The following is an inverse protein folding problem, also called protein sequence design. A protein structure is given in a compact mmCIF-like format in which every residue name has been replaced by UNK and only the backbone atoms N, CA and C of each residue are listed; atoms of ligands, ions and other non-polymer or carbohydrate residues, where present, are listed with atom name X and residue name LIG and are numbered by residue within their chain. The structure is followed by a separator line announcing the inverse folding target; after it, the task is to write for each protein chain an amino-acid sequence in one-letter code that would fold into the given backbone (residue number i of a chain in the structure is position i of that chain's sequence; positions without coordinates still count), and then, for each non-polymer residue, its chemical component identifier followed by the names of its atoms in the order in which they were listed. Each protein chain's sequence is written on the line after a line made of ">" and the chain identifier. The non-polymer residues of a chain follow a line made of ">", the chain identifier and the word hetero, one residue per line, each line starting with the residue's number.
data_IF_987797983408
#
_entry.id   IF_987797983408
#
_cell.length_a   1.000
_cell.length_b   1.000
_cell.length_c   1.000
_cell.angle_alpha   90.00
_cell.angle_beta   90.00
_cell.angle_gamma   90.00
#
_symmetry.space_group_name_H-M   'P 1'
#
loop_
_entity.id
_entity.type
_entity.pdbx_description
1 polymer ?
#
# COMPACT_ATOMS: atom_id res chain seq x y z
N UNK A 1 18.77 -10.57 4.32
CA UNK A 1 17.76 -9.87 4.97
C UNK A 1 16.58 -9.39 4.08
N UNK A 2 15.33 -9.59 4.70
CA UNK A 2 14.08 -9.16 4.14
C UNK A 2 13.53 -7.72 4.68
N UNK A 3 13.28 -7.39 3.34
CA UNK A 3 13.27 -5.77 2.85
C UNK A 3 11.78 -5.50 3.13
N UNK A 4 11.08 -4.44 3.75
CA UNK A 4 9.93 -4.46 4.08
C UNK A 4 8.97 -2.98 3.31
N UNK A 5 8.43 -2.99 2.83
CA UNK A 5 7.84 -1.54 1.93
C UNK A 5 6.09 -1.63 2.17
N UNK A 6 5.55 -0.60 2.63
CA UNK A 6 4.33 0.14 2.90
C UNK A 6 3.84 0.80 1.44
N UNK A 7 2.51 0.53 0.97
CA UNK A 7 2.32 1.26 -0.10
C UNK A 7 0.90 1.58 -0.15
N UNK A 8 0.68 2.67 -0.05
CA UNK A 8 -0.67 3.00 0.02
C UNK A 8 -1.20 3.40 -1.41
N UNK A 9 -2.51 3.27 -1.65
CA UNK A 9 -3.06 3.24 -3.06
C UNK A 9 -3.04 2.00 -3.57
N UNK A 10 -2.74 0.51 -3.02
CA UNK A 10 -2.16 0.00 -3.59
C UNK A 10 -2.98 -1.00 -4.62
N UNK A 11 -4.40 -0.65 -4.33
CA UNK A 11 -5.29 -1.50 -5.28
C UNK A 11 -5.79 -1.23 -6.45
N UNK A 12 -5.04 -0.45 -7.70
CA UNK A 12 -4.93 0.09 -8.71
C UNK A 12 -3.46 0.84 -9.61
N UNK A 13 -3.41 0.85 -10.42
CA UNK A 13 -2.65 2.09 -11.17
C UNK A 13 -1.31 1.79 -10.69
N UNK A 14 -0.36 2.60 -10.22
CA UNK A 14 1.18 2.35 -10.10
C UNK A 14 1.07 2.13 -8.90
N UNK A 15 0.41 2.05 -7.92
CA UNK A 15 0.30 1.19 -6.60
C UNK A 15 0.73 -0.02 -6.49
N UNK A 16 -0.39 -0.63 -7.62
CA UNK A 16 -0.93 -1.98 -7.53
C UNK A 16 0.61 -2.52 -8.53
N UNK A 17 0.87 -1.60 -9.58
CA UNK A 17 1.88 -2.25 -10.30
C UNK A 17 3.57 -2.55 -9.37
N UNK A 18 3.92 -1.48 -8.05
CA UNK A 18 4.91 -1.21 -7.54
C UNK A 18 5.20 -2.46 -6.19
N UNK A 19 3.34 -2.50 -6.02
CA UNK A 19 3.42 -4.24 -4.50
C UNK A 19 3.48 -5.23 -5.52
N UNK A 20 3.04 -5.61 -6.64
CA UNK A 20 3.66 -6.67 -7.45
C UNK A 20 5.11 -6.87 -7.28
N UNK A 21 5.78 -5.67 -8.14
CA UNK A 21 7.20 -5.84 -8.62
C UNK A 21 8.05 -5.75 -7.10
N UNK A 22 7.83 -5.16 -6.12
CA UNK A 22 8.55 -5.72 -4.91
C UNK A 22 8.29 -7.29 -4.75
N UNK A 23 6.74 -7.38 -4.12
CA UNK A 23 6.66 -9.00 -3.97
C UNK A 23 7.23 -9.75 -4.60
N UNK A 24 7.44 -9.30 -5.84
CA UNK A 24 8.21 -10.16 -7.13
C UNK A 24 10.10 -10.32 -7.03
N UNK A 25 10.20 -9.42 -6.52
CA UNK A 25 11.58 -8.66 -5.92
C UNK A 25 12.25 -9.67 -4.50
N UNK A 26 11.38 -10.58 -3.77
CA UNK A 26 11.21 -11.03 -2.57
C UNK A 26 10.86 -9.64 -1.13
N UNK A 27 10.50 -9.03 -1.47
CA UNK A 27 10.43 -7.71 -0.70
C UNK A 27 8.91 -8.07 0.39
N UNK A 28 8.94 -7.92 1.64
CA UNK A 28 7.35 -7.73 2.10
C UNK A 28 6.66 -6.68 2.18
N UNK A 29 5.56 -6.79 1.37
CA UNK A 29 4.86 -5.31 0.72
C UNK A 29 3.18 -5.06 1.82
N UNK A 30 3.45 -4.36 2.55
CA UNK A 30 2.31 -3.84 3.22
C UNK A 30 1.52 -3.14 2.05
N UNK A 31 0.55 -3.46 1.79
CA UNK A 31 -0.64 -2.96 0.96
C UNK A 31 -1.46 -2.30 1.84
N UNK A 32 -1.81 -0.84 1.11
CA UNK A 32 -2.90 -0.43 2.02
C UNK A 32 -4.00 0.27 0.48
N UNK A 33 -4.97 0.64 0.97
CA UNK A 33 -6.38 1.23 0.15
C UNK A 33 -7.41 0.90 0.48
N UNK A 34 -8.39 2.01 0.47
CA UNK A 34 -9.87 2.08 0.89
C UNK A 34 -10.65 0.89 0.24
N UNK A 35 -10.02 -0.04 -0.57
CA UNK A 35 -10.85 -1.07 -1.34
C UNK A 35 -10.25 -2.49 -0.66
N UNK A 36 -10.73 -3.72 0.12
CA UNK A 36 -10.17 -4.51 1.42
C UNK A 36 -9.88 -5.73 -0.17
N UNK A 37 -11.01 -5.57 -0.78
CA UNK A 37 -11.30 -6.72 -1.50
C UNK A 37 -10.33 -6.58 -2.90
N UNK A 38 -10.17 -5.52 -3.20
CA UNK A 38 -8.73 -5.43 -3.96
C UNK A 38 -7.13 -6.22 -3.57
N UNK A 39 -7.01 -5.86 -2.51
CA UNK A 39 -6.20 -5.91 -1.47
C UNK A 39 -5.72 -7.31 -1.25
N UNK A 40 -6.96 -7.86 -1.25
CA UNK A 40 -7.37 -9.58 -0.88
C UNK A 40 -7.12 -9.56 -2.25
N UNK A 41 -7.35 -9.55 -3.07
CA UNK A 41 -6.83 -10.13 -4.70
C UNK A 41 -5.28 -10.09 -4.76
N UNK A 42 -4.76 -8.72 -4.47
CA UNK A 42 -3.03 -9.01 -4.57
C UNK A 42 -2.87 -9.96 -3.35
N UNK A 43 -3.00 -10.26 -1.91
CA UNK A 43 -2.64 -11.04 -1.12
C UNK A 43 -2.66 -12.87 -1.91
N UNK A 44 -3.70 -13.01 -2.57
CA UNK A 44 -3.93 -14.16 -3.12
C UNK A 44 -3.21 -14.80 -3.99
N UNK A 45 -2.97 -13.48 -4.77
CA UNK A 45 -1.92 -14.00 -5.89
C UNK A 45 -0.18 -14.05 -5.80
N UNK A 46 -0.07 -13.12 -4.76
CA UNK A 46 1.50 -12.83 -3.74
C UNK A 46 1.78 -13.01 -2.05
N UNK A 47 1.62 -14.03 -1.51
CA UNK A 47 1.75 -14.26 -0.52
C UNK A 47 2.48 -13.06 0.39
N UNK A 48 4.02 -13.02 -0.38
CA UNK A 48 4.40 -11.91 0.78
C UNK A 48 3.83 -10.25 0.48
N UNK A 49 2.55 -10.16 -0.79
CA UNK A 49 1.61 -8.62 -0.24
C UNK A 49 0.75 -8.89 1.16
N UNK A 50 0.66 -8.18 2.17
CA UNK A 50 0.11 -7.93 3.10
C UNK A 50 -0.99 -7.38 3.04
N UNK A 51 -2.40 -7.46 3.13
CA UNK A 51 -3.39 -6.21 3.19
C UNK A 51 -3.72 -5.57 4.53
N UNK A 52 -3.85 -4.22 4.64
CA UNK A 52 -4.00 -3.49 5.20
C UNK A 52 -5.04 -2.22 5.13
N UNK A 53 -5.92 -2.59 5.17
CA UNK A 53 -6.93 -1.74 4.39
C UNK A 53 -6.97 -0.53 5.02
N UNK A 54 -6.95 0.36 4.09
CA UNK A 54 -6.71 2.16 5.25
C UNK A 54 -7.44 3.32 4.25
N UNK A 55 -8.02 4.50 4.59
CA UNK A 55 -8.56 5.34 4.10
C UNK A 55 -7.14 6.43 4.61
N UNK A 56 -6.75 6.91 3.40
CA UNK A 56 -5.60 8.03 3.75
C UNK A 56 -6.09 9.35 4.75
N UNK A 57 -7.19 8.95 4.44
CA UNK A 57 -8.03 10.35 5.21
C UNK A 57 -8.04 10.48 6.76
N UNK A 58 -8.03 9.42 6.93
CA UNK A 58 -8.03 8.90 8.44
C UNK A 58 -6.93 9.07 8.98
N UNK A 59 -6.45 10.18 9.36
CA UNK A 59 -5.36 10.16 10.37
C UNK A 59 -5.01 9.46 10.95
N UNK A 60 -6.00 9.16 12.30
CA UNK A 60 -5.56 8.15 13.65
C UNK A 60 -5.57 6.96 13.00
N UNK A 61 -6.49 6.67 11.70
CA UNK A 61 -6.35 4.87 11.19
C UNK A 61 -5.16 4.69 10.66
N UNK A 62 -4.23 5.98 10.38
CA UNK A 62 -3.26 5.25 9.61
C UNK A 62 -2.13 5.21 10.49
N UNK A 63 -2.15 5.77 11.88
CA UNK A 63 -1.31 5.59 12.76
C UNK A 63 -1.17 4.32 13.23
N UNK A 64 -2.28 3.84 13.45
CA UNK A 64 -3.00 2.45 14.08
C UNK A 64 -2.52 1.32 12.82
N UNK A 65 -2.66 1.73 11.73
CA UNK A 65 -2.49 0.91 10.78
C UNK A 65 -0.49 0.56 10.41
N UNK A 66 0.42 1.93 10.63
CA UNK A 66 1.48 1.66 10.41
C UNK A 66 2.34 1.24 11.99
N UNK A 67 1.48 1.58 13.06
CA UNK A 67 2.00 0.45 14.32
C UNK A 67 1.54 -1.15 13.75
N UNK A 68 0.27 -1.90 13.39
CA UNK A 68 0.07 -3.03 12.86
C UNK A 68 0.69 -3.70 11.93
N UNK A 69 1.26 -2.69 11.29
CA UNK A 69 2.72 -3.17 10.17
C UNK A 69 3.80 -3.30 10.69
N UNK A 70 4.44 -2.27 11.20
CA UNK A 70 5.66 -2.62 12.52
C UNK A 70 5.39 -3.94 13.26
N UNK A 71 4.19 -3.84 13.70
CA UNK A 71 4.47 -5.56 14.91
C UNK A 71 4.38 -7.02 14.06
N UNK A 72 3.49 -6.58 12.44
CA UNK A 72 3.58 -8.13 12.09
C UNK A 72 5.17 -8.08 10.79
N UNK A 73 5.86 -6.75 10.49
CA UNK A 73 6.57 -6.86 9.56
C UNK A 73 8.31 -6.64 10.61
N UNK A 74 8.00 -5.56 11.35
CA UNK A 74 9.26 -5.34 12.48
C UNK A 74 9.88 -4.43 12.00
N UNK A 75 9.48 -3.89 10.70
CA UNK A 75 10.58 -2.78 10.05
C UNK A 75 9.72 -2.21 8.80
N UNK A 76 9.83 -0.88 8.61
CA UNK A 76 9.43 -0.21 7.37
C UNK A 76 10.49 0.57 6.90
N UNK A 77 11.49 -0.25 6.18
CA UNK A 77 12.37 0.40 5.15
C UNK A 77 12.12 1.41 4.51
N UNK A 78 10.60 1.38 3.45
CA UNK A 78 10.58 2.42 2.54
C UNK A 78 8.85 2.32 2.22
N UNK A 79 8.35 3.87 2.96
CA UNK A 79 6.93 4.21 2.41
C UNK A 79 6.58 5.25 1.26
N UNK A 80 5.72 4.45 0.19
CA UNK A 80 5.17 4.94 -0.59
C UNK A 80 3.85 5.45 -0.86
N UNK A 81 3.26 6.81 -0.97
CA UNK A 81 2.11 7.36 -0.63
C UNK A 81 1.76 7.41 -2.28
N UNK A 82 0.63 6.21 -3.11
CA UNK A 82 0.27 6.79 -4.33
C UNK A 82 -0.87 7.14 -4.59
N UNK A 83 -1.24 7.42 -3.24
CA UNK A 83 -3.07 7.51 -2.77
C UNK A 83 -3.54 8.84 -3.16
N UNK A 84 -5.01 8.68 -4.22
CA UNK A 84 -5.55 9.74 -4.01
C UNK A 84 -5.17 10.68 -5.38
N UNK A 85 -4.67 9.68 -6.54
CA UNK A 85 -4.53 10.48 -7.61
C UNK A 85 -4.97 10.00 -8.93
N UNK A 86 -6.08 8.95 -8.83
CA UNK A 86 -6.77 8.61 -9.72
C UNK A 86 -7.92 9.37 -10.01
N UNK A 87 -8.24 10.53 -9.07
CA UNK A 87 -9.53 11.05 -9.36
C UNK A 87 -9.12 11.96 -10.41
N UNK A 88 -9.57 12.09 -11.38
CA UNK A 88 -9.19 13.09 -12.89
C UNK A 88 -9.28 14.70 -12.45
N UNK A 89 -10.07 14.73 -11.68
CA UNK A 89 -9.87 16.64 -11.21
C UNK A 89 -8.81 16.24 -9.91
N UNK A 90 -8.62 15.66 -8.92
CA UNK A 90 -7.37 15.57 -8.69
C UNK A 90 -6.40 15.88 -9.32
N UNK A 91 -5.76 14.80 -10.33
CA UNK A 91 -4.69 15.13 -11.29
C UNK A 91 -5.11 16.35 -11.77
N UNK A 92 -5.82 16.71 -12.42
CA UNK A 92 -5.91 18.25 -12.83
C UNK A 92 -5.11 19.53 -12.11
N UNK A 93 -5.58 19.55 -10.96
CA UNK A 93 -5.31 20.35 -9.62
C UNK A 93 -3.98 20.04 -9.68
N UNK A 94 -3.29 18.94 -9.94
CA UNK A 94 -1.87 18.71 -9.19
C UNK A 94 -0.84 19.15 -10.54
N UNK A 95 -1.81 19.03 -11.57
CA UNK A 95 -0.93 19.13 -12.50
C UNK A 95 -0.58 20.67 -13.36
N UNK A 96 -1.16 21.58 -12.70
CA UNK A 96 -1.05 22.80 -12.41
C UNK A 96 -0.10 23.86 -12.51
#
# INVERSE_FOLDING_TARGET
>A
MTKNIWITGASSGIGKALAVKFATEGWQVAASARRKNLLQDLNNNNSNIHSFPLDVKDESRAKKVFQDILVKLQTIDICVFCSGIHDPDAEKKLST
#
